data_IF_006862174990
#
_entry.id   IF_006862174990
#
_cell.length_a   1.000
_cell.length_b   1.000
_cell.length_c   1.000
_cell.angle_alpha   90.00
_cell.angle_beta   90.00
_cell.angle_gamma   90.00
#
_symmetry.space_group_name_H-M   'P 1'
#
loop_
_entity.id
_entity.type
_entity.pdbx_description
1 polymer ?
#
# COMPACT_ATOMS: atom_id res chain seq x y z
N UNK A 1 -22.89 9.98 19.70
CA UNK A 1 -21.41 9.63 19.12
C UNK A 1 -21.11 7.63 19.04
N UNK A 2 -21.25 7.60 17.88
CA UNK A 2 -20.78 5.89 18.28
C UNK A 2 -19.57 5.65 17.82
N UNK A 3 -19.07 4.91 18.87
CA UNK A 3 -17.69 4.55 18.85
C UNK A 3 -17.35 2.85 18.27
N UNK A 4 -17.48 3.01 17.28
CA UNK A 4 -16.83 1.04 16.83
C UNK A 4 -15.42 0.78 17.53
N UNK A 5 -15.35 0.13 18.40
CA UNK A 5 -14.15 -0.37 18.88
C UNK A 5 -13.78 -1.72 17.93
N UNK A 6 -12.56 -1.83 17.68
CA UNK A 6 -11.97 -2.74 17.18
C UNK A 6 -10.94 -3.06 17.86
N UNK A 7 -10.19 -4.61 18.37
CA UNK A 7 -9.27 -5.05 18.95
C UNK A 7 -8.42 -5.60 17.44
N UNK A 8 -7.02 -5.25 17.47
CA UNK A 8 -6.00 -5.61 16.63
C UNK A 8 -4.67 -6.51 17.45
N UNK A 9 -4.52 -7.45 16.74
CA UNK A 9 -3.16 -8.04 17.48
C UNK A 9 -1.98 -7.42 17.87
N UNK A 10 -1.58 -6.50 16.39
CA UNK A 10 -0.73 -5.55 15.93
C UNK A 10 -0.86 -4.52 15.63
N UNK A 11 0.11 -3.38 15.94
CA UNK A 11 -1.07 -1.71 15.79
C UNK A 11 -0.90 -1.77 13.83
N UNK A 12 0.14 -2.11 13.03
CA UNK A 12 0.80 -1.98 12.08
C UNK A 12 -0.87 -2.34 11.46
N UNK A 13 -1.01 -3.62 11.66
CA UNK A 13 -2.11 -4.67 11.02
C UNK A 13 -3.35 -3.55 11.02
N UNK A 14 -3.70 -3.30 12.45
CA UNK A 14 -4.72 -2.21 12.64
C UNK A 14 -4.76 -0.98 11.57
N UNK A 15 -3.70 -0.27 11.61
CA UNK A 15 -3.63 0.63 10.56
C UNK A 15 -4.12 0.52 8.81
N UNK A 16 -3.38 -0.75 8.53
CA UNK A 16 -4.02 -1.59 7.10
C UNK A 16 -5.26 -1.73 7.30
N UNK A 17 -5.96 -2.36 7.96
CA UNK A 17 -7.26 -2.77 8.49
C UNK A 17 -8.39 -1.57 8.17
N UNK A 18 -7.84 -0.42 8.78
CA UNK A 18 -8.90 0.57 8.94
C UNK A 18 -8.53 1.69 7.72
N UNK A 19 -7.51 1.46 7.27
CA UNK A 19 -7.18 2.26 6.07
C UNK A 19 -7.89 1.29 4.88
N UNK A 20 -8.13 0.00 4.83
CA UNK A 20 -8.71 -0.26 3.75
C UNK A 20 -10.22 -0.30 3.61
N UNK A 21 -10.33 -0.04 5.24
CA UNK A 21 -12.09 -0.22 5.47
C UNK A 21 -13.01 1.02 5.15
N UNK A 22 -11.52 2.58 4.72
CA UNK A 22 -12.11 3.72 5.23
C UNK A 22 -12.30 3.65 3.58
N UNK A 23 -11.28 3.35 2.57
CA UNK A 23 -11.08 3.37 1.47
C UNK A 23 -12.05 2.44 0.74
N UNK A 24 -12.93 1.14 0.79
CA UNK A 24 -14.19 0.71 0.72
C UNK A 24 -15.54 1.37 0.92
N UNK A 25 -15.18 2.14 2.21
CA UNK A 25 -16.26 2.81 2.22
C UNK A 25 -16.44 3.93 2.11
N UNK A 26 -15.49 4.85 1.46
CA UNK A 26 -15.29 6.55 0.77
C UNK A 26 -15.17 7.09 2.11
N UNK A 27 -14.76 6.88 2.85
CA UNK A 27 -15.17 7.59 4.22
C UNK A 27 -13.95 7.55 5.46
N UNK A 28 -13.49 8.81 5.57
CA UNK A 28 -12.40 9.76 6.26
C UNK A 28 -12.54 8.89 7.72
N UNK A 29 -10.92 8.34 7.96
CA UNK A 29 -11.27 8.20 9.69
C UNK A 29 -9.47 8.23 10.43
N UNK A 30 -9.60 9.41 11.23
CA UNK A 30 -8.62 9.42 11.79
C UNK A 30 -8.53 9.18 13.16
N UNK A 31 -7.46 8.00 13.10
CA UNK A 31 -6.60 7.26 13.89
C UNK A 31 -6.23 7.95 15.56
N UNK A 32 -6.83 8.07 16.60
CA UNK A 32 -6.53 8.01 18.05
C UNK A 32 -6.05 7.20 18.49
N UNK A 33 -4.68 7.22 19.23
CA UNK A 33 -4.41 6.32 20.09
C UNK A 33 -4.37 6.70 21.34
N UNK A 34 -5.26 5.24 21.96
CA UNK A 34 -5.53 5.28 23.61
C UNK A 34 -4.56 3.71 23.84
N UNK A 35 -4.44 3.54 25.43
CA UNK A 35 -3.34 2.39 25.59
C UNK A 35 -3.68 1.27 25.16
N UNK A 36 -5.08 0.90 24.31
CA UNK A 36 -5.24 -0.36 23.95
C UNK A 36 -6.07 -0.30 22.73
N UNK A 37 -6.48 0.52 22.76
CA UNK A 37 -7.88 0.89 21.39
C UNK A 37 -7.44 1.81 20.32
N UNK A 38 -7.39 1.41 19.22
CA UNK A 38 -7.72 2.08 18.15
C UNK A 38 -8.80 3.01 18.16
N UNK A 39 -9.55 4.32 18.19
CA UNK A 39 -10.46 5.23 18.31
C UNK A 39 -10.26 5.78 16.52
N UNK A 40 -11.61 5.44 16.16
CA UNK A 40 -11.69 6.00 14.85
C UNK A 40 -12.92 6.76 14.84
N UNK A 41 -12.18 8.46 14.71
CA UNK A 41 -12.87 9.60 14.33
C UNK A 41 -13.16 9.93 12.78
N UNK A 42 -14.31 10.62 13.02
CA UNK A 42 -14.57 11.31 11.25
C UNK A 42 -13.32 12.67 10.90
N UNK A 43 -13.14 12.13 9.57
CA UNK A 43 -12.34 13.22 9.47
C UNK A 43 -10.95 12.61 8.22
N UNK A 44 -10.77 13.72 7.40
CA UNK A 44 -10.16 13.31 5.83
C UNK A 44 -8.81 12.55 5.51
N UNK A 45 -9.41 11.24 4.75
CA UNK A 45 -8.54 10.58 4.78
C UNK A 45 -7.02 10.57 4.73
N UNK A 46 -6.60 9.78 5.43
CA UNK A 46 -4.91 10.27 5.72
C UNK A 46 -4.34 8.26 4.52
N UNK A 47 -4.82 8.52 3.56
CA UNK A 47 -4.15 7.47 2.05
C UNK A 47 -3.03 7.83 2.38
N UNK A 48 -2.46 6.08 3.55
CA UNK A 48 -1.21 5.33 3.65
C UNK A 48 -0.20 5.18 2.06
N UNK A 49 0.72 5.58 1.62
CA UNK A 49 1.67 5.29 0.44
C UNK A 49 1.13 3.61 0.15
N UNK A 50 1.88 2.97 1.56
CA UNK A 50 1.74 1.25 1.28
C UNK A 50 -0.22 1.18 0.81
N UNK A 51 -1.19 1.09 1.15
CA UNK A 51 -2.33 1.16 0.78
C UNK A 51 -3.09 1.57 -0.51
N UNK A 52 -2.12 2.87 -1.34
CA UNK A 52 -2.15 3.17 -2.58
C UNK A 52 -1.68 2.46 -3.26
N UNK A 53 -0.38 1.70 -2.98
CA UNK A 53 0.73 1.03 -3.67
C UNK A 53 -0.06 -0.50 -3.59
N UNK A 54 -0.96 -0.57 -2.53
CA UNK A 54 -1.67 -1.98 -3.04
C UNK A 54 -2.86 -2.18 -3.81
N UNK A 55 -3.33 -0.96 -3.57
CA UNK A 55 -4.31 -0.77 -4.62
C UNK A 55 -3.78 -0.82 -6.11
N UNK A 56 -2.82 -0.14 -6.52
CA UNK A 56 -2.21 0.24 -7.89
C UNK A 56 -1.17 -0.66 -8.41
N UNK A 57 -1.01 -1.99 -6.89
CA UNK A 57 -0.09 -2.89 -7.96
C UNK A 57 -0.72 -3.41 -8.94
N UNK A 58 -2.35 -3.94 -9.24
CA UNK A 58 -2.64 -5.03 -10.44
C UNK A 58 -2.84 -3.52 -11.53
N UNK A 59 -3.06 -2.14 -11.51
CA UNK A 59 -3.16 -1.43 -12.26
C UNK A 59 -1.47 -1.01 -13.13
N UNK A 60 -0.72 -1.26 -12.20
CA UNK A 60 0.72 -0.48 -12.90
C UNK A 60 1.68 -1.74 -13.64
N UNK A 61 1.05 -3.16 -12.90
CA UNK A 61 1.81 -4.25 -13.57
C UNK A 61 1.48 -4.26 -15.07
N UNK A 62 -0.11 -4.27 -15.42
CA UNK A 62 -0.51 -4.32 -16.81
C UNK A 62 0.02 -3.19 -17.65
N UNK A 63 -0.04 -1.86 -17.17
CA UNK A 63 0.28 -0.68 -17.46
C UNK A 63 1.73 0.03 -16.94
N UNK A 64 3.08 -0.50 -16.92
CA UNK A 64 4.02 0.09 -16.62
C UNK A 64 4.55 1.73 -16.74
N UNK A 65 3.66 2.26 -17.74
CA UNK A 65 3.63 3.79 -18.43
C UNK A 65 2.68 4.45 -17.59
N UNK A 66 2.17 3.77 -16.69
CA UNK A 66 0.26 4.76 -16.50
C UNK A 66 1.02 6.34 -15.77
N UNK A 67 0.09 6.92 -16.34
CA UNK A 67 0.75 8.44 -15.87
C UNK A 67 0.19 8.99 -14.47
N UNK A 68 1.46 9.69 -13.95
CA UNK A 68 0.66 10.04 -12.72
C UNK A 68 -0.28 10.71 -12.57
N UNK A 69 -0.77 11.63 -13.03
CA UNK A 69 -1.86 12.68 -13.28
C UNK A 69 -3.12 11.70 -13.45
N UNK A 70 -3.55 10.86 -14.56
CA UNK A 70 -4.42 10.06 -14.46
C UNK A 70 -4.73 8.92 -12.80
N UNK A 71 -3.63 8.69 -12.24
CA UNK A 71 -3.43 8.03 -11.08
C UNK A 71 -4.37 9.47 -9.69
N UNK A 72 -3.82 10.16 -9.84
CA UNK A 72 -4.48 11.57 -9.20
C UNK A 72 -5.83 11.44 -9.67
N UNK A 73 -5.97 11.54 -11.00
CA UNK A 73 -7.65 11.50 -10.97
C UNK A 73 -8.70 10.77 -10.86
N UNK A 74 -8.29 10.02 -11.15
CA UNK A 74 -8.84 8.39 -10.27
C UNK A 74 -9.18 8.29 -9.10
N UNK A 75 -8.32 9.20 -8.09
CA UNK A 75 -7.93 9.42 -6.83
C UNK A 75 -9.20 10.22 -5.86
N UNK A 76 -9.11 11.39 -6.87
CA UNK A 76 -9.92 12.83 -6.83
C UNK A 76 -11.39 12.35 -7.09
N UNK A 77 -11.65 11.53 -8.08
CA UNK A 77 -12.84 11.36 -8.80
C UNK A 77 -13.59 10.27 -8.00
N UNK A 78 -12.83 8.93 -7.94
CA UNK A 78 -13.43 7.74 -7.14
C UNK A 78 -13.49 8.20 -5.58
N UNK A 79 -12.66 8.69 -5.01
CA UNK A 79 -12.72 8.82 -3.83
C UNK A 79 -12.53 10.05 -3.40
N UNK A 80 -13.14 11.62 -3.81
CA UNK A 80 -12.77 12.74 -3.44
C UNK A 80 -11.28 12.79 -2.17
N UNK A 81 -10.30 12.20 -2.92
CA UNK A 81 -9.22 12.41 -2.18
C UNK A 81 -8.04 13.17 -2.88
N UNK A 82 -7.81 14.11 -1.97
CA UNK A 82 -6.68 14.66 -2.23
C UNK A 82 -5.46 14.34 -2.13
N UNK A 83 -5.09 13.81 -2.95
CA UNK A 83 -3.46 13.12 -2.69
C UNK A 83 -2.21 13.92 -3.32
N UNK A 84 -1.64 14.32 -2.62
CA UNK A 84 -0.35 14.66 -3.36
C UNK A 84 0.34 13.76 -4.22
N UNK A 85 1.18 14.76 -5.20
CA UNK A 85 1.54 14.18 -6.42
C UNK A 85 2.84 13.41 -5.44
N UNK A 86 3.78 13.61 -4.91
CA UNK A 86 4.59 13.16 -3.95
C UNK A 86 4.81 11.76 -2.95
N UNK A 87 3.27 12.09 -2.68
CA UNK A 87 2.93 10.37 -1.77
C UNK A 87 2.58 9.58 -3.51
N UNK A 88 2.41 10.07 -4.57
CA UNK A 88 2.06 8.74 -5.69
C UNK A 88 2.96 8.42 -6.17
N UNK A 89 3.92 8.96 -6.48
CA UNK A 89 5.09 8.73 -7.07
C UNK A 89 6.41 7.91 -6.33
N UNK A 90 6.09 8.26 -4.80
CA UNK A 90 6.66 7.20 -3.69
C UNK A 90 5.77 5.73 -3.72
N UNK A 91 4.65 6.10 -3.69
CA UNK A 91 3.64 4.78 -4.06
C UNK A 91 3.95 3.77 -5.08
N UNK A 92 4.22 4.41 -6.09
CA UNK A 92 4.39 4.02 -7.57
C UNK A 92 5.87 3.43 -8.05
N UNK A 93 7.19 4.30 -6.71
CA UNK A 93 8.48 3.77 -6.84
C UNK A 93 8.36 2.22 -6.35
N UNK A 94 7.58 2.45 -4.93
CA UNK A 94 7.43 0.92 -3.85
C UNK A 94 6.86 -0.07 -4.63
N UNK A 95 5.91 -0.25 -5.57
CA UNK A 95 5.31 -0.76 -6.42
C UNK A 95 6.26 -1.42 -7.42
N UNK A 96 7.35 -0.36 -8.47
CA UNK A 96 8.02 -0.62 -9.01
C UNK A 96 9.88 -1.48 -8.93
N UNK A 97 9.75 -1.21 -7.28
CA UNK A 97 10.96 -1.47 -6.79
C UNK A 97 10.66 -3.07 -5.86
N UNK A 98 9.33 -3.63 -6.03
CA UNK A 98 8.93 -5.08 -5.55
C UNK A 98 8.68 -5.46 -6.84
N UNK A 99 8.36 -5.31 -8.03
CA UNK A 99 8.31 -5.93 -9.24
C UNK A 99 9.47 -6.53 -9.64
N UNK A 100 11.16 -5.23 -10.01
CA UNK A 100 11.94 -5.30 -10.04
C UNK A 100 13.06 -6.55 -9.40
N UNK A 101 12.29 -6.21 -7.73
CA UNK A 101 13.52 -7.37 -6.96
C UNK A 101 12.78 -8.70 -7.05
N UNK A 102 11.63 -8.99 -7.62
CA UNK A 102 11.17 -10.50 -8.10
C UNK A 102 11.99 -10.91 -9.00
N UNK A 103 12.70 -10.05 -10.21
CA UNK A 103 13.27 -10.70 -11.59
C UNK A 103 14.71 -10.70 -10.67
N UNK A 104 15.15 -10.17 -9.81
CA UNK A 104 16.91 -10.29 -8.95
C UNK A 104 16.78 -11.74 -8.23
N UNK A 105 15.43 -11.39 -7.61
CA UNK A 105 15.61 -12.62 -6.82
C UNK A 105 15.73 -14.28 -7.84
N UNK A 106 14.86 -14.46 -8.45
CA UNK A 106 14.40 -16.02 -9.64
C UNK A 106 16.30 -15.56 -10.10
N UNK A 107 17.02 -14.60 -10.25
CA UNK A 107 18.38 -15.18 -11.05
C UNK A 107 18.99 -15.19 -9.81
N UNK A 108 18.97 -14.81 -8.84
CA UNK A 108 19.96 -14.96 -7.67
C UNK A 108 19.66 -16.24 -7.40
N UNK A 109 18.58 -17.28 -7.61
CA UNK A 109 18.31 -18.58 -7.22
C UNK A 109 18.98 -19.55 -7.99
N UNK A 110 19.11 -18.86 -9.53
CA UNK A 110 19.58 -19.64 -10.96
C UNK A 110 21.16 -19.57 -10.39
N UNK A 111 21.90 -18.53 -9.87
CA UNK A 111 23.19 -18.29 -9.69
C UNK A 111 22.90 -19.42 -8.60
N UNK A 112 23.13 -19.11 -7.42
CA UNK A 112 22.94 -20.07 -6.28
C UNK A 112 23.33 -21.67 -6.75
N UNK A 113 22.11 -21.90 -7.37
CA UNK A 113 22.25 -23.65 -7.82
C UNK A 113 23.02 -23.97 -8.60
N UNK A 114 24.09 -22.99 -9.75
CA UNK A 114 25.19 -23.25 -10.88
C UNK A 114 26.24 -23.02 -9.57
N UNK A 115 26.52 -22.24 -8.46
CA UNK A 115 27.47 -22.42 -7.45
C UNK A 115 27.32 -23.58 -6.76
N UNK A 116 25.93 -24.27 -6.22
CA UNK A 116 26.20 -25.92 -5.36
C UNK A 116 26.96 -26.81 -6.25
N UNK A 117 26.37 -26.60 -7.62
CA UNK A 117 27.01 -27.93 -8.56
C UNK A 117 28.27 -27.80 -9.16
N UNK A 118 28.96 -26.21 -9.19
CA UNK A 118 30.41 -26.34 -8.76
C UNK A 118 31.21 -26.56 -7.59
N UNK A 119 30.71 -26.51 -6.84
CA UNK A 119 30.84 -26.69 -5.20
C UNK A 119 30.97 -28.14 -4.93
N UNK A 120 30.03 -29.15 -5.73
CA UNK A 120 29.69 -30.84 -5.50
C UNK A 120 30.51 -31.47 -6.40
N UNK A 121 31.20 -30.89 -7.54
CA UNK A 121 32.50 -31.07 -8.49
C UNK A 121 33.57 -31.53 -8.30
#
# INVERSE_FOLDING_TARGET
>A
MEEVGMLFKDMEEGRQVVNYYALANKMALRISKADTCMVVRRGVPLANVATLAQYFKNKLQNNPKYKLKDIRGELEFDFRLNVSQSKLKRAKNMILEKLEGSFVDDYNKLEAYGQEIRQSN
#
